data_IF_070195609048
#
_entry.id   IF_070195609048
#
_cell.length_a   1.000
_cell.length_b   1.000
_cell.length_c   1.000
_cell.angle_alpha   90.00
_cell.angle_beta   90.00
_cell.angle_gamma   90.00
#
_symmetry.space_group_name_H-M   'P 1'
#
loop_
_entity.id
_entity.type
_entity.pdbx_description
1 polymer ?
#
# COMPACT_ATOMS: atom_id res chain seq x y z
N UNK A 1 -3.19 9.68 18.28
CA UNK A 1 -3.52 8.90 17.33
C UNK A 1 -2.69 8.21 16.81
N UNK A 2 -2.89 6.77 16.53
CA UNK A 2 -1.78 6.19 16.53
C UNK A 2 -1.66 6.32 13.67
N UNK A 3 -0.98 6.55 13.54
CA UNK A 3 -0.91 6.60 12.40
C UNK A 3 -1.24 5.04 11.61
N UNK A 4 -1.87 4.92 10.76
CA UNK A 4 -2.69 3.47 10.30
C UNK A 4 -1.23 3.30 8.96
N UNK A 5 -0.70 2.23 9.48
CA UNK A 5 0.26 1.28 9.20
C UNK A 5 -0.43 0.70 8.00
N UNK A 6 -1.68 0.50 7.66
CA UNK A 6 -1.38 -0.08 6.38
C UNK A 6 -2.82 0.42 6.03
N UNK A 7 -2.81 0.56 4.58
CA UNK A 7 -4.52 1.32 4.05
C UNK A 7 -4.69 0.42 2.77
N UNK A 8 -5.97 -0.51 2.36
CA UNK A 8 -5.94 -1.25 1.28
C UNK A 8 -7.54 -0.36 0.65
N UNK A 9 -7.34 -0.55 -0.52
CA UNK A 9 -8.87 -0.04 -1.34
C UNK A 9 -9.67 -1.11 -1.15
N UNK A 10 -11.28 -0.48 -1.05
CA UNK A 10 -11.96 -1.46 -0.74
C UNK A 10 -12.96 -1.61 -2.03
N UNK A 11 -13.85 -2.20 -2.20
CA UNK A 11 -15.08 -2.07 -3.64
C UNK A 11 -15.77 -1.34 -4.06
N UNK A 12 -15.80 -0.30 -2.83
CA UNK A 12 -16.23 1.15 -2.96
C UNK A 12 -15.30 1.98 -3.29
N UNK A 13 -13.90 1.77 -3.47
CA UNK A 13 -13.04 2.31 -3.99
C UNK A 13 -12.11 3.12 -3.33
N UNK A 14 -12.79 3.70 -1.79
CA UNK A 14 -12.39 3.81 -1.23
C UNK A 14 -10.69 3.24 -0.42
N UNK A 15 -9.94 4.05 0.00
CA UNK A 15 -8.72 3.49 0.87
C UNK A 15 -8.75 3.42 2.70
N UNK A 16 -8.95 2.10 2.78
CA UNK A 16 -9.24 2.14 4.39
C UNK A 16 -8.23 1.76 5.37
N UNK A 17 -8.40 2.50 6.36
CA UNK A 17 -7.21 2.54 7.09
C UNK A 17 -7.22 1.41 8.14
N UNK A 18 -5.99 0.34 8.30
CA UNK A 18 -6.15 -0.52 9.66
C UNK A 18 -4.92 -0.34 10.34
N UNK A 19 -5.14 -0.46 11.52
CA UNK A 19 -3.57 -0.63 12.32
C UNK A 19 -3.67 -1.79 13.29
N UNK A 20 -1.98 -1.94 13.37
CA UNK A 20 -1.23 -3.20 14.17
C UNK A 20 -2.21 -3.61 15.52
N UNK A 21 -2.35 -4.42 15.89
CA UNK A 21 -2.65 -5.27 17.36
C UNK A 21 -1.74 -4.58 18.46
N UNK A 22 -2.14 -4.10 19.73
CA UNK A 22 -1.59 -3.68 20.61
C UNK A 22 -0.03 -4.81 21.55
N UNK A 23 -0.54 -5.44 20.51
CA UNK A 23 0.55 -6.62 21.40
C UNK A 23 0.44 -7.71 20.20
N UNK A 24 2.42 -7.89 19.92
CA UNK A 24 2.96 -8.43 19.10
C UNK A 24 3.63 -10.10 19.40
N UNK A 25 2.98 -11.19 19.14
CA UNK A 25 4.13 -12.18 19.91
C UNK A 25 5.24 -12.21 19.25
N UNK A 26 6.33 -12.89 20.42
CA UNK A 26 7.51 -13.37 19.42
C UNK A 26 7.41 -14.41 18.22
N UNK A 27 6.43 -15.09 18.16
CA UNK A 27 5.94 -16.04 17.12
C UNK A 27 5.79 -15.57 16.06
N UNK A 28 5.12 -14.14 15.79
CA UNK A 28 4.60 -13.31 14.65
C UNK A 28 5.88 -12.50 14.24
N UNK A 29 6.53 -12.16 15.55
CA UNK A 29 8.25 -11.59 15.06
C UNK A 29 8.90 -12.08 14.43
N UNK A 30 9.42 -13.62 14.29
CA UNK A 30 9.88 -14.79 13.96
C UNK A 30 9.78 -14.82 12.29
N UNK A 31 8.34 -15.20 12.52
CA UNK A 31 7.59 -15.31 11.20
C UNK A 31 8.10 -14.10 10.36
N UNK A 32 7.78 -12.61 10.43
CA UNK A 32 7.58 -11.48 9.94
C UNK A 32 9.44 -11.59 9.26
N UNK A 33 10.69 -11.94 9.82
CA UNK A 33 11.64 -11.92 9.69
C UNK A 33 12.13 -12.83 9.03
N UNK A 34 11.81 -13.85 9.02
CA UNK A 34 11.98 -15.11 7.67
C UNK A 34 11.20 -14.75 6.80
N UNK A 35 9.76 -14.15 6.95
CA UNK A 35 9.24 -13.42 5.56
C UNK A 35 10.19 -12.03 4.73
N UNK A 36 10.31 -11.28 5.79
CA UNK A 36 10.98 -10.17 4.80
C UNK A 36 12.64 -10.49 4.71
N UNK A 37 13.24 -11.63 5.04
CA UNK A 37 14.26 -11.87 4.45
C UNK A 37 13.87 -12.65 2.78
N UNK A 38 12.93 -13.35 2.97
CA UNK A 38 12.85 -14.00 1.56
C UNK A 38 12.21 -12.61 0.71
N UNK A 39 11.49 -11.88 1.11
CA UNK A 39 11.14 -10.51 -0.01
C UNK A 39 12.18 -9.34 -0.47
N UNK A 40 13.53 -9.60 0.05
CA UNK A 40 14.39 -8.70 -0.71
C UNK A 40 14.84 -9.71 -1.48
N UNK A 41 13.93 -10.59 -2.25
CA UNK A 41 15.63 -11.02 -3.35
C UNK A 41 14.34 -10.06 -4.55
N UNK A 42 15.02 -10.05 -6.01
CA UNK A 42 14.44 -9.44 -7.19
C UNK A 42 13.31 -10.20 -7.49
N UNK A 43 13.17 -11.41 -7.49
CA UNK A 43 12.23 -12.32 -7.74
C UNK A 43 11.98 -12.86 -7.05
N UNK A 44 10.45 -12.35 -6.17
CA UNK A 44 9.74 -12.58 -5.26
C UNK A 44 8.83 -13.78 -6.49
N UNK A 45 8.50 -14.88 -5.60
CA UNK A 45 7.55 -15.90 -5.99
C UNK A 45 6.09 -15.19 -6.11
N UNK A 46 5.05 -15.20 -6.28
CA UNK A 46 3.93 -15.44 -6.33
C UNK A 46 3.12 -16.09 -4.88
N UNK A 47 3.90 -17.28 -5.33
CA UNK A 47 3.27 -17.99 -4.21
C UNK A 47 4.49 -18.05 -2.25
N UNK A 48 5.12 -16.91 -2.32
CA UNK A 48 5.61 -16.45 -1.60
C UNK A 48 4.52 -14.76 -0.96
N UNK A 49 4.34 -14.33 -2.29
CA UNK A 49 3.15 -13.42 -1.86
C UNK A 49 1.79 -13.30 -1.34
N UNK A 50 1.22 -14.84 -1.61
CA UNK A 50 0.04 -15.67 -1.32
C UNK A 50 0.35 -15.80 0.34
N UNK A 51 1.42 -16.48 0.68
CA UNK A 51 1.82 -16.53 1.76
C UNK A 51 1.88 -15.34 2.61
N UNK A 52 2.86 -14.40 2.21
CA UNK A 52 3.01 -12.75 2.87
C UNK A 52 1.33 -12.31 2.88
N UNK A 53 0.09 -12.18 1.96
CA UNK A 53 -0.91 -11.83 2.01
C UNK A 53 -1.75 -12.35 3.31
N UNK A 54 -1.28 -13.44 3.05
CA UNK A 54 -2.10 -14.57 4.66
C UNK A 54 -1.28 -13.90 5.77
N UNK A 55 -0.37 -14.19 6.03
CA UNK A 55 0.66 -13.59 6.93
C UNK A 55 0.13 -12.06 7.45
N UNK A 56 -0.44 -11.28 6.47
CA UNK A 56 -0.65 -9.68 6.63
C UNK A 56 -2.27 -9.91 7.13
N UNK A 57 -3.36 -10.51 6.90
CA UNK A 57 -4.61 -10.92 7.25
C UNK A 57 -4.41 -11.44 9.12
N UNK A 58 -3.68 -12.49 8.84
CA UNK A 58 -3.61 -13.24 10.39
C UNK A 58 -2.89 -12.29 11.30
N UNK A 59 -1.70 -11.03 10.87
CA UNK A 59 -1.13 -9.98 11.90
C UNK A 59 -2.17 -8.77 12.14
N UNK A 60 -3.28 -8.74 10.89
CA UNK A 60 -4.38 -7.33 11.61
C UNK A 60 -5.99 -8.00 11.80
N UNK A 61 -5.62 -9.47 12.96
CA UNK A 61 -6.62 -9.98 13.43
C UNK A 61 -7.79 -10.46 12.59
N UNK A 62 -7.61 -11.07 11.30
CA UNK A 62 -8.11 -11.00 10.20
C UNK A 62 -9.66 -9.85 10.06
N UNK A 63 -8.96 -9.07 10.17
CA UNK A 63 -9.81 -7.58 9.96
C UNK A 63 -10.35 -7.45 8.32
N UNK A 64 -9.44 -8.17 7.63
CA UNK A 64 -9.63 -8.30 6.06
C UNK A 64 -9.16 -10.06 5.79
N UNK A 65 -9.56 -10.06 4.53
CA UNK A 65 -8.77 -11.54 4.31
C UNK A 65 -7.61 -11.51 2.85
N UNK A 66 -6.80 -12.46 3.30
CA UNK A 66 -5.91 -12.39 2.13
C UNK A 66 -6.34 -12.31 0.77
N UNK A 67 -7.57 -12.81 0.65
CA UNK A 67 -7.84 -11.79 -0.98
C UNK A 67 -8.37 -10.79 -0.77
N UNK A 68 -9.11 -10.08 0.43
CA UNK A 68 -9.14 -8.65 -0.03
C UNK A 68 -7.85 -7.87 0.38
N UNK A 69 -6.56 -8.43 0.84
CA UNK A 69 -5.42 -7.70 0.63
C UNK A 69 -4.73 -7.66 -0.14
N UNK A 70 -4.76 -9.06 -2.17
CA UNK A 70 -4.33 -8.91 -2.67
C UNK A 70 -5.41 -8.11 -3.65
N UNK A 71 -6.75 -7.84 -3.67
CA UNK A 71 -7.54 -7.29 -4.53
C UNK A 71 -7.24 -5.72 -4.21
N UNK A 72 -6.94 -5.46 -2.64
CA UNK A 72 -6.63 -3.88 -2.04
C UNK A 72 -5.88 -3.17 -2.45
N UNK A 73 -4.52 -4.06 -2.78
CA UNK A 73 -3.23 -3.34 -3.25
C UNK A 73 -3.00 -3.72 -4.33
N UNK A 74 -2.11 -2.58 -5.00
CA UNK A 74 -1.93 -2.80 -6.83
C UNK A 74 -0.87 -3.91 -6.72
N UNK A 75 -1.00 -4.57 -7.78
CA UNK A 75 -0.07 -5.50 -8.05
C UNK A 75 0.91 -5.26 -8.30
N UNK A 76 1.94 -4.34 -8.25
CA UNK A 76 3.40 -4.08 -8.98
C UNK A 76 3.89 -3.88 -7.03
N UNK A 77 2.99 -3.27 -6.35
CA UNK A 77 3.32 -3.14 -5.12
C UNK A 77 3.14 -4.39 -3.78
N UNK A 78 2.71 -5.23 -4.08
CA UNK A 78 1.98 -6.40 -2.98
C UNK A 78 3.67 -6.96 -2.31
N UNK A 79 4.76 -7.14 -2.75
CA UNK A 79 5.74 -7.55 -2.03
C UNK A 79 6.42 -6.35 -1.49
N UNK A 80 6.19 -5.25 -1.54
CA UNK A 80 6.87 -4.13 -0.89
C UNK A 80 5.91 -4.07 0.26
N UNK A 81 4.61 -3.70 0.20
CA UNK A 81 3.51 -3.98 1.06
C UNK A 81 3.94 -4.71 2.45
N UNK A 82 3.62 -5.81 1.35
CA UNK A 82 4.04 -7.37 2.91
C UNK A 82 5.30 -6.90 3.52
N UNK A 83 6.50 -6.32 2.77
CA UNK A 83 7.87 -6.12 3.91
C UNK A 83 7.65 -4.94 4.77
N UNK A 84 6.73 -3.84 4.26
CA UNK A 84 6.83 -2.58 4.78
C UNK A 84 6.23 -3.66 5.98
N UNK A 85 4.99 -4.03 5.92
CA UNK A 85 4.37 -5.11 7.18
C UNK A 85 5.18 -5.95 8.10
N UNK A 86 6.35 -6.90 7.61
CA UNK A 86 7.38 -7.00 8.47
C UNK A 86 8.46 -6.38 8.97
N UNK A 87 8.23 -5.21 8.34
CA UNK A 87 8.92 -3.85 9.04
C UNK A 87 8.14 -3.44 10.24
N UNK A 88 7.30 -2.69 9.99
CA UNK A 88 6.75 -2.82 11.40
C UNK A 88 6.00 -3.75 12.59
N UNK A 89 5.99 -4.87 12.05
CA UNK A 89 6.10 -6.01 13.01
C UNK A 89 7.21 -5.86 14.10
N UNK A 90 8.67 -5.78 13.38
CA UNK A 90 9.51 -5.96 13.73
C UNK A 90 10.14 -4.60 14.63
N UNK A 91 9.28 -3.60 14.61
CA UNK A 91 9.69 -2.46 15.57
C UNK A 91 9.72 -1.26 14.52
N UNK A 92 10.38 -1.93 13.27
CA UNK A 92 10.91 -0.57 12.48
C UNK A 92 9.97 0.16 11.95
N UNK A 93 9.30 0.78 12.63
CA UNK A 93 7.67 1.43 12.02
C UNK A 93 7.87 2.59 11.35
N UNK A 94 8.97 3.62 11.29
CA UNK A 94 9.76 4.39 10.67
C UNK A 94 9.67 4.22 8.89
N UNK A 95 10.41 2.94 8.71
CA UNK A 95 11.23 2.46 7.77
C UNK A 95 9.60 2.16 6.88
N UNK A 96 9.08 1.32 7.73
CA UNK A 96 7.96 1.00 7.00
C UNK A 96 6.58 1.79 6.64
N UNK A 97 6.53 2.95 7.60
CA UNK A 97 6.17 4.21 7.27
C UNK A 97 6.06 4.74 5.54
N UNK A 98 7.39 5.16 5.56
CA UNK A 98 8.31 5.73 4.05
C UNK A 98 7.96 4.59 3.37
N UNK A 99 8.31 3.48 3.34
CA UNK A 99 7.79 2.63 2.07
C UNK A 99 6.50 2.71 1.52
N UNK A 100 5.22 2.42 2.54
CA UNK A 100 4.32 2.64 2.19
C UNK A 100 3.63 4.05 1.82
N UNK A 101 4.05 4.54 1.91
CA UNK A 101 3.93 6.39 1.64
C UNK A 101 4.31 6.12 0.03
N UNK A 102 5.43 5.83 -0.27
CA UNK A 102 6.03 6.18 -1.51
C UNK A 102 4.42 4.81 -2.52
N UNK A 103 4.21 4.25 -1.83
CA UNK A 103 3.55 3.18 -2.62
C UNK A 103 1.69 4.18 -2.73
N UNK A 104 1.65 4.71 -1.58
CA UNK A 104 0.12 5.62 -1.47
C UNK A 104 0.76 6.75 -2.69
N UNK A 105 1.21 7.32 -2.33
CA UNK A 105 1.57 8.44 -3.55
C UNK A 105 1.51 8.30 -5.09
N UNK A 106 2.55 7.32 -5.68
CA UNK A 106 2.89 6.28 -6.10
C UNK A 106 0.64 6.43 -7.35
N UNK A 107 0.04 5.61 -6.40
CA UNK A 107 -1.37 5.06 -6.69
C UNK A 107 -2.19 6.61 -6.99
N UNK A 108 -1.81 7.39 -6.18
CA UNK A 108 -2.97 8.59 -6.18
C UNK A 108 -2.44 9.54 -7.20
N UNK A 109 -1.32 9.65 -7.97
CA UNK A 109 -0.73 10.42 -9.29
C UNK A 109 -1.56 10.47 -10.24
N UNK A 110 -2.68 9.80 -10.24
CA UNK A 110 -4.05 10.00 -11.47
C UNK A 110 -4.95 11.14 -10.83
N UNK A 111 -4.80 12.64 -10.60
CA UNK A 111 -5.98 13.37 -10.62
C UNK A 111 -5.16 15.13 -10.53
N UNK A 112 -4.14 15.02 -11.79
CA UNK A 112 -4.52 16.34 -12.05
C UNK A 112 -4.28 16.32 -13.50
N UNK A 113 -5.73 16.55 -13.97
CA UNK A 113 -6.29 17.23 -15.42
C UNK A 113 -4.85 18.60 -15.76
N UNK A 114 -3.72 18.20 -16.55
CA UNK A 114 -2.95 19.78 -16.86
C UNK A 114 -4.12 20.71 -17.58
N UNK A 115 -4.16 22.22 -17.00
CA UNK A 115 -4.69 22.83 -17.06
C UNK A 115 -4.92 23.00 -18.81
N UNK A 116 -5.60 22.24 -19.31
CA UNK A 116 -6.25 22.54 -20.98
C UNK A 116 -6.27 24.06 -20.78
N UNK A 117 -5.32 24.50 -21.55
CA UNK A 117 -5.12 25.87 -22.13
C UNK A 117 -5.91 26.47 -22.69
N UNK A 118 -7.45 27.07 -22.45
CA UNK A 118 -8.42 27.11 -23.08
C UNK A 118 -8.15 28.72 -24.17
N UNK A 119 -7.51 27.94 -25.29
CA UNK A 119 -7.32 28.91 -26.60
C UNK A 119 -8.17 30.24 -26.24
N UNK A 120 -8.51 31.61 -25.76
CA UNK A 120 -8.89 32.34 -26.03
C UNK A 120 -9.16 33.04 -27.53
N UNK A 121 -10.45 32.27 -28.30
CA UNK A 121 -11.15 33.15 -29.26
C UNK A 121 -10.98 34.32 -29.37
N UNK A 122 -10.83 35.15 -29.45
CA UNK A 122 -10.74 36.62 -29.64
C UNK A 122 -11.68 37.16 -30.93
N UNK A 123 -12.65 37.18 -31.05
CA UNK A 123 -13.60 38.06 -31.66
C UNK A 123 -12.68 38.64 -32.86
N UNK A 124 -12.72 39.17 -34.20
CA UNK A 124 -11.98 39.95 -35.10
C UNK A 124 -13.16 41.30 -35.41
N UNK A 125 -13.36 42.47 -34.92
CA UNK A 125 -13.75 43.14 -35.13
C UNK A 125 -12.86 44.10 -35.55
N UNK A 126 -12.70 45.20 -36.16
CA UNK A 126 -13.56 45.53 -37.35
C UNK A 126 -12.84 46.20 -38.50
N UNK A 127 -13.05 46.73 -39.60
CA UNK A 127 -13.11 47.47 -40.38
C UNK A 127 -12.18 48.50 -40.56
N UNK A 128 -11.55 49.42 -41.82
CA UNK A 128 -11.82 50.31 -42.26
C UNK A 128 -12.64 49.90 -43.65
#
# INVERSE_FOLDING_TARGET
MKEPILKLRQADGNLRPFYLPGFISGLVARNASELADKLKEDNVPFELIEQGAQFVSDVYENKFSSEEFLTGTHSQYLAVVIFAVCQSVLGKVAEAANLLENVYTVQNKKKNPRPRNKRKNKPHTQKP
#
